data_IF_875249967739
#
_entry.id   IF_875249967739
#
_cell.length_a   1.000
_cell.length_b   1.000
_cell.length_c   1.000
_cell.angle_alpha   90.00
_cell.angle_beta   90.00
_cell.angle_gamma   90.00
#
_symmetry.space_group_name_H-M   'P 1'
#
loop_
_entity.id
_entity.type
_entity.pdbx_description
1 polymer ?
#
# COMPACT_ATOMS: atom_id res chain seq x y z
N UNK A 1 -27.63 32.21 -4.78
CA UNK A 1 -26.32 30.79 -4.28
C UNK A 1 -26.75 30.59 -2.89
N UNK A 2 -27.11 29.60 -2.42
CA UNK A 2 -27.71 29.03 -1.28
C UNK A 2 -25.92 28.82 -0.81
N UNK A 3 -25.58 29.61 0.16
CA UNK A 3 -24.31 29.50 1.18
C UNK A 3 -23.74 28.28 2.04
N UNK A 4 -24.75 27.38 2.45
CA UNK A 4 -25.18 26.09 2.66
C UNK A 4 -24.61 25.18 2.00
N UNK A 5 -25.23 25.35 0.40
CA UNK A 5 -24.93 24.22 -0.37
C UNK A 5 -23.02 24.43 -0.71
N UNK A 6 -22.89 25.64 -1.46
CA UNK A 6 -21.75 25.99 -1.36
C UNK A 6 -20.55 25.18 -0.75
N UNK A 7 -21.10 25.24 0.80
CA UNK A 7 -20.21 24.66 1.45
C UNK A 7 -19.98 23.24 1.95
N UNK A 8 -21.61 22.77 1.50
CA UNK A 8 -21.54 21.49 0.96
C UNK A 8 -20.54 20.79 0.12
N UNK A 9 -20.83 20.87 -1.26
CA UNK A 9 -19.97 21.23 -2.41
C UNK A 9 -18.27 20.72 -2.11
N UNK A 10 -17.96 22.01 -1.48
CA UNK A 10 -16.79 22.22 -0.54
C UNK A 10 -16.18 20.93 0.10
N UNK A 11 -17.06 20.34 0.95
CA UNK A 11 -16.92 19.47 1.85
C UNK A 11 -16.54 17.89 1.14
N UNK A 12 -17.77 17.66 0.33
CA UNK A 12 -17.70 16.46 -0.71
C UNK A 12 -16.25 16.65 -1.75
N UNK A 13 -16.19 17.62 -1.79
CA UNK A 13 -14.97 17.86 -3.08
C UNK A 13 -13.76 17.53 -1.83
N UNK A 14 -13.79 18.17 -1.13
CA UNK A 14 -12.37 17.51 -0.25
C UNK A 14 -12.10 16.39 0.17
N UNK A 15 -13.29 15.38 0.58
CA UNK A 15 -13.62 14.10 1.14
C UNK A 15 -13.47 13.18 0.13
N UNK A 16 -13.79 13.59 -1.28
CA UNK A 16 -12.92 12.61 -2.86
C UNK A 16 -11.89 12.81 -2.61
N UNK A 17 -10.86 14.23 -2.82
CA UNK A 17 -9.54 14.38 -2.96
C UNK A 17 -8.95 13.49 -2.04
N UNK A 18 -8.99 13.91 -0.60
CA UNK A 18 -8.95 13.01 0.33
C UNK A 18 -8.88 11.57 -0.05
N UNK A 19 -9.68 10.64 -0.73
CA UNK A 19 -9.96 9.51 -0.36
C UNK A 19 -9.31 9.04 -1.70
N UNK A 20 -9.39 9.65 -2.73
CA UNK A 20 -8.31 9.74 -4.39
C UNK A 20 -6.77 9.45 -3.53
N UNK A 21 -6.35 10.81 -2.67
CA UNK A 21 -4.74 10.45 -2.19
C UNK A 21 -4.83 9.53 -1.46
N UNK A 22 -5.59 9.51 -0.60
CA UNK A 22 -5.18 7.62 0.19
C UNK A 22 -4.86 6.28 -0.59
N UNK A 23 -5.28 6.42 -1.73
CA UNK A 23 -5.23 5.21 -2.58
C UNK A 23 -4.47 5.13 -3.39
N UNK A 24 -3.04 6.42 -3.30
CA UNK A 24 -1.81 6.68 -3.55
C UNK A 24 -0.82 5.63 -3.04
N UNK A 25 -1.58 5.31 -1.74
CA UNK A 25 -0.42 4.35 -1.03
C UNK A 25 -0.87 3.04 -1.37
N UNK A 26 -0.57 2.88 -2.87
CA UNK A 26 -0.80 1.55 -3.65
C UNK A 26 -0.34 0.39 -2.59
N UNK A 27 -1.79 -0.69 -1.98
CA UNK A 27 -1.93 -1.62 -1.65
C UNK A 27 -0.48 -2.36 -0.91
N UNK A 28 -0.08 -1.35 -0.02
CA UNK A 28 1.55 -2.03 0.72
C UNK A 28 1.24 -3.21 1.58
N UNK A 29 1.76 -4.37 1.49
CA UNK A 29 1.45 -5.26 2.58
C UNK A 29 2.76 -6.08 2.72
N UNK A 30 3.11 -6.27 3.65
CA UNK A 30 4.44 -6.96 4.82
C UNK A 30 3.80 -8.83 4.22
N UNK A 31 4.64 -9.42 3.87
CA UNK A 31 4.38 -11.14 3.91
C UNK A 31 5.17 -11.56 4.83
N UNK A 32 4.73 -12.81 5.49
CA UNK A 32 5.30 -13.52 6.11
C UNK A 32 6.65 -13.81 6.53
N UNK A 33 7.15 -14.00 7.35
CA UNK A 33 8.40 -14.33 7.61
C UNK A 33 8.48 -16.19 7.11
N UNK A 34 9.43 -15.84 5.47
CA UNK A 34 10.04 -16.80 4.94
C UNK A 34 11.33 -17.52 4.96
N UNK A 35 11.89 -18.35 4.46
CA UNK A 35 13.00 -18.60 4.03
C UNK A 35 13.92 -17.54 3.17
N UNK A 36 14.77 -17.00 3.49
CA UNK A 36 15.60 -16.21 3.16
C UNK A 36 16.00 -16.89 1.65
N UNK A 37 15.80 -15.49 0.68
CA UNK A 37 16.39 -16.37 -0.81
C UNK A 37 16.13 -14.91 -1.63
N UNK A 38 16.72 -15.04 -2.25
CA UNK A 38 17.50 -13.68 -3.45
C UNK A 38 15.76 -13.40 -4.55
N UNK A 39 14.97 -14.47 -4.29
CA UNK A 39 13.77 -14.31 -5.09
C UNK A 39 13.12 -13.16 -4.51
N UNK A 40 11.97 -12.82 -5.58
CA UNK A 40 10.65 -11.55 -5.76
C UNK A 40 9.59 -12.71 -5.26
N UNK A 41 9.55 -12.51 -4.00
CA UNK A 41 8.26 -12.95 -2.96
C UNK A 41 6.50 -12.36 -3.53
N UNK A 42 6.82 -11.22 -3.55
CA UNK A 42 5.78 -9.99 -4.30
C UNK A 42 4.82 -10.70 -5.01
N UNK A 43 5.43 -11.63 -6.39
CA UNK A 43 4.93 -12.44 -7.44
C UNK A 43 3.81 -13.52 -6.52
N UNK A 44 3.36 -13.92 -5.68
CA UNK A 44 2.66 -15.01 -5.36
C UNK A 44 1.42 -13.85 -5.11
N UNK A 45 1.42 -12.75 -4.95
CA UNK A 45 0.32 -12.01 -4.66
C UNK A 45 -0.63 -11.10 -6.14
N UNK A 46 0.50 -12.15 -7.13
CA UNK A 46 -0.46 -12.06 -8.41
C UNK A 46 0.78 -10.78 -8.91
N UNK A 47 0.26 -10.73 -10.81
CA UNK A 47 0.79 -9.59 -11.16
C UNK A 47 0.75 -7.93 -10.82
N UNK A 48 1.72 -7.36 -10.70
CA UNK A 48 1.77 -5.94 -10.80
C UNK A 48 2.22 -5.32 -9.21
N UNK A 49 2.36 -6.66 -8.51
CA UNK A 49 3.07 -6.34 -7.20
C UNK A 49 4.87 -6.67 -7.35
N UNK A 50 5.50 -5.63 -6.51
CA UNK A 50 6.80 -5.64 -6.78
C UNK A 50 7.09 -5.30 -5.27
N UNK A 51 8.78 -6.07 -4.59
CA UNK A 51 9.07 -5.56 -3.88
C UNK A 51 9.91 -4.35 -3.80
N UNK A 52 9.36 -3.11 -2.47
CA UNK A 52 9.83 -1.89 -2.20
C UNK A 52 10.73 -2.04 -1.38
N UNK A 53 10.60 -3.02 -0.25
CA UNK A 53 11.72 -2.82 1.04
C UNK A 53 11.75 -4.26 1.72
N UNK A 54 12.46 -4.93 2.00
CA UNK A 54 12.66 -6.32 3.10
C UNK A 54 13.37 -6.53 3.92
N UNK A 55 12.75 -6.99 5.42
CA UNK A 55 14.12 -7.41 6.06
C UNK A 55 13.89 -8.58 6.56
N UNK A 56 15.00 -8.68 7.37
CA UNK A 56 15.39 -9.94 8.41
C UNK A 56 14.41 -10.23 9.60
N UNK A 57 14.06 -11.74 9.62
CA UNK A 57 13.20 -12.15 10.28
C UNK A 57 13.73 -13.39 10.90
N UNK A 58 13.47 -13.92 12.21
CA UNK A 58 13.49 -15.63 12.27
C UNK A 58 15.37 -15.03 12.37
N UNK A 59 16.30 -14.49 12.58
CA UNK A 59 17.84 -14.24 12.52
C UNK A 59 18.08 -14.17 11.40
N UNK A 60 19.30 -14.68 10.62
CA UNK A 60 20.10 -14.68 9.12
C UNK A 60 19.09 -15.58 8.34
N UNK A 61 18.07 -16.32 8.34
CA UNK A 61 17.50 -17.30 7.33
C UNK A 61 15.99 -16.81 7.24
N UNK A 62 15.63 -16.02 8.16
CA UNK A 62 14.42 -15.55 7.74
C UNK A 62 14.03 -14.17 6.85
N UNK A 63 13.54 -14.23 5.52
CA UNK A 63 13.15 -12.45 5.08
C UNK A 63 11.80 -12.50 5.13
N UNK A 64 11.17 -11.19 5.28
CA UNK A 64 10.00 -10.66 4.87
C UNK A 64 10.26 -9.55 4.09
N UNK A 65 9.39 -9.29 2.98
CA UNK A 65 8.99 -8.28 1.90
C UNK A 65 8.18 -7.80 2.02
N UNK A 66 8.16 -6.53 2.62
CA UNK A 66 7.33 -4.85 1.80
C UNK A 66 6.53 -5.40 0.03
N UNK A 67 5.55 -5.63 -0.20
CA UNK A 67 5.13 -5.64 -1.76
C UNK A 67 4.26 -4.55 -1.63
N UNK A 68 4.21 -3.90 -2.76
CA UNK A 68 3.30 -2.57 -3.17
C UNK A 68 2.80 -3.06 -4.68
N UNK A 69 1.82 -2.74 -4.80
CA UNK A 69 1.36 -2.90 -6.15
C UNK A 69 0.26 -1.34 -6.66
#
# INVERSE_FOLDING_TARGET
>A
MNRNAALFFLVVVVVVLLAIATETDAACKWLDCHAHSSGDWCNILGPGWKVKDWRRCNGLLGKSENCCN
#
